data_IF_670621132112
#
_entry.id   IF_670621132112
#
_cell.length_a   1.000
_cell.length_b   1.000
_cell.length_c   1.000
_cell.angle_alpha   90.00
_cell.angle_beta   90.00
_cell.angle_gamma   90.00
#
_symmetry.space_group_name_H-M   'P 1'
#
loop_
_entity.id
_entity.type
_entity.pdbx_description
1 polymer ?
#
# COMPACT_ATOMS: atom_id res chain seq x y z
N UNK A 1 11.07 -2.03 18.76
CA UNK A 1 11.63 -1.82 17.25
C UNK A 1 11.61 -3.19 16.68
N UNK A 2 11.09 -3.49 15.86
CA UNK A 2 11.21 -4.59 15.49
C UNK A 2 12.22 -4.77 13.74
N UNK A 3 13.01 -5.27 13.81
CA UNK A 3 13.89 -5.32 12.70
C UNK A 3 13.34 -5.87 11.64
N UNK A 4 13.37 -5.32 10.73
CA UNK A 4 12.89 -5.84 9.05
C UNK A 4 14.52 -6.97 8.50
N UNK A 5 13.97 -7.47 8.03
CA UNK A 5 14.92 -8.84 7.59
C UNK A 5 15.26 -8.18 6.25
N UNK A 6 15.42 -7.19 5.53
CA UNK A 6 15.39 -6.35 4.21
C UNK A 6 16.66 -6.91 4.12
N UNK A 7 18.12 -7.03 4.25
CA UNK A 7 19.34 -6.91 3.78
C UNK A 7 19.90 -8.53 4.11
N UNK A 8 18.73 -9.03 5.06
CA UNK A 8 19.00 -10.98 4.48
C UNK A 8 18.05 -11.08 3.20
N UNK A 9 16.70 -10.32 3.00
CA UNK A 9 16.00 -10.75 1.54
C UNK A 9 16.89 -10.20 0.16
N UNK A 10 17.93 -9.30 0.32
CA UNK A 10 18.71 -9.08 -0.87
C UNK A 10 19.75 -9.71 -1.20
N UNK A 11 20.02 -10.62 0.34
CA UNK A 11 21.22 -11.55 -0.16
C UNK A 11 20.58 -13.09 -0.62
N UNK A 12 19.61 -12.88 -0.44
CA UNK A 12 18.43 -14.41 -0.99
C UNK A 12 18.38 -13.96 -2.62
N UNK A 13 17.95 -12.80 -2.78
CA UNK A 13 17.90 -12.59 -4.28
C UNK A 13 18.71 -13.04 -5.15
N UNK A 14 18.56 -14.00 -6.19
CA UNK A 14 19.32 -14.78 -6.67
C UNK A 14 19.20 -14.17 -8.40
N UNK A 15 20.33 -13.85 -9.44
CA UNK A 15 20.42 -13.71 -10.74
C UNK A 15 19.63 -14.85 -11.70
N UNK A 16 19.24 -15.60 -11.05
CA UNK A 16 18.60 -17.63 -11.51
C UNK A 16 17.12 -16.92 -11.54
N UNK A 17 16.57 -16.23 -10.55
CA UNK A 17 15.20 -15.85 -10.43
C UNK A 17 14.87 -16.62 -9.77
N UNK A 18 15.39 -18.00 -8.55
CA UNK A 18 15.04 -18.86 -7.72
C UNK A 18 14.00 -17.59 -6.87
N UNK A 19 13.13 -18.14 -6.27
CA UNK A 19 12.26 -17.00 -5.11
C UNK A 19 12.28 -18.21 -3.54
N UNK A 20 12.01 -19.40 -3.51
CA UNK A 20 11.38 -20.17 -2.67
C UNK A 20 12.21 -19.76 -1.19
N UNK A 21 13.35 -19.57 -0.98
CA UNK A 21 14.24 -19.09 0.28
C UNK A 21 13.42 -17.49 0.08
N UNK A 22 13.41 -16.73 -0.52
CA UNK A 22 13.31 -15.40 0.19
C UNK A 22 11.57 -15.33 0.39
N UNK A 23 10.88 -16.14 -0.50
CA UNK A 23 9.31 -16.40 -0.19
C UNK A 23 9.13 -17.03 0.77
N UNK A 24 9.94 -18.43 1.81
CA UNK A 24 9.13 -18.70 2.51
C UNK A 24 10.07 -17.74 3.98
N UNK A 25 11.15 -17.28 4.22
CA UNK A 25 11.36 -15.85 4.25
C UNK A 25 10.15 -14.69 4.82
N UNK A 26 10.13 -14.34 3.59
CA UNK A 26 8.61 -13.38 3.92
C UNK A 26 7.52 -14.07 4.57
N UNK A 27 6.98 -15.31 3.69
CA UNK A 27 5.72 -15.98 4.98
C UNK A 27 5.95 -15.82 6.31
N UNK A 28 7.40 -16.54 6.78
CA UNK A 28 7.82 -16.49 7.91
C UNK A 28 7.70 -15.36 8.85
N UNK A 29 8.45 -14.09 8.07
CA UNK A 29 8.38 -12.70 8.87
C UNK A 29 6.69 -12.30 9.14
N UNK A 30 5.75 -12.24 7.96
CA UNK A 30 4.70 -12.03 7.72
C UNK A 30 3.86 -12.67 9.02
N UNK A 31 3.96 -13.84 9.30
CA UNK A 31 3.26 -14.93 10.00
C UNK A 31 3.44 -14.40 11.53
N UNK A 32 4.88 -13.69 12.08
CA UNK A 32 5.45 -13.44 12.89
C UNK A 32 4.86 -11.31 13.64
N UNK A 33 4.59 -11.11 12.62
CA UNK A 33 4.15 -9.49 12.48
C UNK A 33 2.79 -9.71 12.57
N UNK A 34 1.91 -10.42 11.98
CA UNK A 34 0.37 -10.79 12.10
C UNK A 34 -0.14 -11.21 13.33
N UNK A 35 0.83 -12.15 13.71
CA UNK A 35 0.96 -12.57 15.47
C UNK A 35 1.10 -11.71 16.31
N UNK A 36 2.22 -10.94 16.25
CA UNK A 36 1.99 -9.30 16.91
C UNK A 36 0.72 -8.85 17.17
N UNK A 37 0.25 -8.26 15.93
CA UNK A 37 -0.56 -7.74 15.53
C UNK A 37 -2.35 -7.81 16.60
N UNK A 38 -2.59 -9.56 15.77
CA UNK A 38 -4.05 -9.82 16.57
C UNK A 38 -3.80 -10.27 17.92
N UNK A 39 -2.71 -9.87 18.50
CA UNK A 39 -2.22 -10.24 20.12
C UNK A 39 -2.28 -8.64 20.61
N UNK A 40 -2.90 -7.90 19.66
CA UNK A 40 -2.14 -6.40 20.16
C UNK A 40 -1.21 -5.99 20.56
N UNK A 41 -0.28 -6.50 20.32
CA UNK A 41 1.46 -6.01 20.94
C UNK A 41 1.60 -4.36 19.47
N UNK A 42 1.98 -3.44 20.47
CA UNK A 42 2.27 -2.66 19.55
C UNK A 42 3.85 -2.45 19.66
N UNK A 43 3.89 -2.14 17.59
CA UNK A 43 5.32 -1.91 17.41
C UNK A 43 5.77 -1.26 15.95
N UNK A 44 6.79 -0.74 16.03
CA UNK A 44 7.05 -0.45 15.10
C UNK A 44 8.01 -1.33 14.03
N UNK A 45 8.25 -1.26 12.38
CA UNK A 45 9.15 -1.85 11.66
C UNK A 45 10.65 -0.94 11.49
N UNK A 46 11.87 -1.17 11.66
CA UNK A 46 12.86 -1.02 11.19
C UNK A 46 13.34 -0.82 10.26
N UNK A 47 13.52 -0.78 9.11
CA UNK A 47 14.65 -1.06 7.90
C UNK A 47 16.17 -0.64 8.64
N UNK A 48 17.34 -1.47 8.52
CA UNK A 48 18.82 -1.07 8.08
C UNK A 48 19.33 0.37 7.46
N UNK A 49 18.24 0.58 6.29
CA UNK A 49 18.56 1.73 5.81
C UNK A 49 17.68 3.30 6.64
N UNK A 50 16.79 3.12 7.31
CA UNK A 50 16.14 4.11 8.13
C UNK A 50 16.89 4.11 9.89
N UNK A 51 17.38 2.87 10.02
CA UNK A 51 18.47 2.76 11.12
C UNK A 51 19.33 3.85 11.36
N UNK A 52 20.27 3.50 9.67
CA UNK A 52 21.49 4.13 9.74
C UNK A 52 21.11 5.65 9.21
N UNK A 53 20.29 6.29 8.36
CA UNK A 53 19.91 7.44 8.49
C UNK A 53 19.63 8.33 9.34
N UNK A 54 18.91 7.64 10.74
CA UNK A 54 18.23 8.19 11.67
C UNK A 54 18.32 7.75 13.29
N UNK A 55 18.81 6.91 13.46
CA UNK A 55 19.30 5.74 14.25
C UNK A 55 20.10 6.35 14.98
N UNK A 56 20.20 6.53 16.33
CA UNK A 56 21.09 6.23 17.29
C UNK A 56 20.62 6.07 18.72
N UNK A 57 21.52 5.65 20.00
CA UNK A 57 21.50 5.05 21.11
C UNK A 57 21.73 6.72 22.23
N UNK A 58 20.89 6.82 22.70
CA UNK A 58 20.80 7.43 23.73
C UNK A 58 20.21 7.49 24.70
N UNK A 59 20.80 7.48 26.19
CA UNK A 59 19.98 7.00 27.50
C UNK A 59 19.78 5.35 27.46
N UNK A 60 20.44 4.31 27.20
CA UNK A 60 20.40 2.98 27.26
C UNK A 60 18.83 3.14 26.45
N UNK A 61 18.04 3.98 25.12
CA UNK A 61 17.34 3.71 24.11
C UNK A 61 17.69 3.81 23.10
N UNK A 62 17.03 3.04 22.09
CA UNK A 62 16.82 2.79 20.95
C UNK A 62 15.99 3.83 19.98
N UNK A 63 16.66 4.91 19.51
CA UNK A 63 15.95 5.90 18.93
C UNK A 63 16.16 6.12 17.40
N UNK A 64 14.90 6.16 16.90
CA UNK A 64 15.11 6.23 15.28
C UNK A 64 14.15 7.34 15.13
N UNK A 65 14.59 8.43 14.40
CA UNK A 65 14.10 9.99 14.32
C UNK A 65 13.91 10.53 15.68
N UNK A 66 12.35 10.41 16.10
CA UNK A 66 11.87 11.11 17.27
C UNK A 66 11.06 10.44 17.71
N UNK A 67 11.27 8.82 17.75
CA UNK A 67 10.91 7.72 18.62
C UNK A 67 12.07 7.01 19.10
N UNK A 68 11.68 6.89 20.28
CA UNK A 68 12.63 6.04 21.46
C UNK A 68 11.83 4.50 21.41
N UNK A 69 13.08 3.46 21.81
CA UNK A 69 12.52 2.07 21.66
C UNK A 69 13.04 1.61 22.95
N UNK A 70 12.03 1.22 24.17
CA UNK A 70 12.91 0.24 25.16
C UNK A 70 13.18 -1.26 24.62
N UNK A 71 12.89 -1.39 23.66
CA UNK A 71 13.01 -2.98 23.04
C UNK A 71 13.54 -3.40 21.90
N UNK A 72 14.26 -3.59 21.40
CA UNK A 72 14.56 -4.06 19.94
C UNK A 72 14.71 -5.79 20.05
N UNK A 73 13.71 -6.34 18.61
CA UNK A 73 13.09 -7.45 18.77
C UNK A 73 13.77 -7.65 17.02
N UNK A 74 14.50 -9.50 17.02
CA UNK A 74 15.19 -9.91 16.47
C UNK A 74 14.53 -11.21 15.76
N UNK A 75 13.74 -11.52 14.54
CA UNK A 75 13.13 -12.37 14.12
C UNK A 75 14.32 -13.16 13.36
N UNK A 76 13.99 -14.43 13.31
CA UNK A 76 15.38 -15.52 12.78
C UNK A 76 15.34 -15.38 11.48
N UNK A 77 14.63 -14.84 10.51
CA UNK A 77 15.29 -14.17 9.71
C UNK A 77 15.72 -13.18 9.13
N UNK A 78 16.05 -12.42 9.88
CA UNK A 78 17.04 -11.42 9.98
C UNK A 78 18.25 -12.17 10.47
N UNK A 79 19.24 -12.80 8.96
CA UNK A 79 20.66 -13.37 9.01
C UNK A 79 21.85 -12.76 9.03
N UNK A 80 21.61 -11.12 8.39
CA UNK A 80 22.51 -10.41 8.13
C UNK A 80 22.45 -8.98 8.51
N UNK A 81 23.17 -8.70 9.33
CA UNK A 81 23.43 -6.98 9.06
C UNK A 81 24.38 -5.88 8.66
N UNK A 82 23.73 -4.97 8.03
CA UNK A 82 25.27 -3.62 7.66
C UNK A 82 25.57 -3.73 9.19
N UNK A 83 27.20 -3.30 8.62
CA UNK A 83 27.84 -3.08 9.89
C UNK A 83 27.24 -1.84 10.99
N UNK A 84 26.69 -1.06 10.11
CA UNK A 84 26.51 0.27 10.73
C UNK A 84 25.20 0.37 11.87
N UNK A 85 24.72 -1.06 11.41
CA UNK A 85 23.29 -1.37 12.47
C UNK A 85 23.72 -2.60 13.37
N UNK A 86 25.18 -3.03 13.28
CA UNK A 86 25.40 -4.32 14.14
C UNK A 86 26.35 -3.16 14.80
N UNK A 87 26.93 -2.06 14.68
CA UNK A 87 27.69 -0.98 15.65
C UNK A 87 26.36 -0.30 16.86
N UNK A 88 25.70 0.27 16.24
CA UNK A 88 24.26 0.81 17.16
C UNK A 88 23.66 -0.57 18.03
N UNK A 89 23.66 -1.62 17.40
CA UNK A 89 22.78 -2.93 18.56
C UNK A 89 24.09 -2.65 19.49
N UNK A 90 25.74 -3.13 19.17
CA UNK A 90 26.48 -3.76 20.33
C UNK A 90 26.53 -2.23 21.23
N UNK A 91 26.01 -0.80 20.82
CA UNK A 91 26.44 0.25 21.53
C UNK A 91 25.26 0.09 22.09
N UNK A 92 23.74 0.20 21.77
CA UNK A 92 22.39 -0.19 22.43
C UNK A 92 22.69 -1.28 24.11
N UNK A 93 23.48 -2.71 23.61
CA UNK A 93 23.45 -3.59 24.55
C UNK A 93 24.50 -3.37 25.51
N UNK A 94 25.23 -2.29 25.28
CA UNK A 94 26.36 -1.80 25.88
C UNK A 94 26.13 -0.82 26.98
N UNK A 95 24.68 -0.16 26.84
CA UNK A 95 24.05 0.90 27.25
C UNK A 95 23.09 0.32 28.26
N UNK A 96 22.98 -0.87 28.49
CA UNK A 96 22.01 -1.55 28.95
C UNK A 96 20.38 -2.01 28.08
N UNK A 97 20.43 -1.58 27.09
CA UNK A 97 19.60 -2.06 26.24
C UNK A 97 18.60 -3.39 26.07
N UNK A 98 18.05 -3.59 25.79
CA UNK A 98 16.98 -5.37 26.33
C UNK A 98 16.36 -5.53 24.45
N UNK A 99 17.43 -6.47 24.03
CA UNK A 99 16.46 -7.19 23.24
C UNK A 99 15.70 -9.00 22.96
N UNK A 100 15.28 -8.85 22.29
CA UNK A 100 14.58 -10.40 22.03
C UNK A 100 14.84 -10.73 20.73
N UNK A 101 15.25 -11.94 21.21
CA UNK A 101 15.92 -13.08 19.58
C UNK A 101 14.59 -13.70 19.40
N UNK A 102 13.74 -14.30 18.51
CA UNK A 102 12.98 -14.81 17.91
C UNK A 102 13.64 -15.69 16.89
N UNK A 103 13.84 -16.85 17.78
CA UNK A 103 13.94 -18.37 16.78
C UNK A 103 15.74 -18.36 16.34
N UNK A 104 16.46 -17.21 16.67
CA UNK A 104 18.00 -17.26 16.45
C UNK A 104 18.67 -16.04 16.61
N UNK A 105 19.65 -15.90 16.53
CA UNK A 105 20.37 -14.21 16.02
C UNK A 105 21.47 -14.12 14.50
N UNK A 106 21.56 -13.04 14.12
CA UNK A 106 22.06 -13.05 12.95
C UNK A 106 23.90 -13.60 12.91
N UNK A 107 23.87 -14.12 11.70
CA UNK A 107 25.46 -14.52 11.92
C UNK A 107 26.53 -13.81 10.90
N UNK A 108 26.02 -13.15 9.91
CA UNK A 108 26.78 -12.40 9.62
C UNK A 108 26.33 -10.59 9.25
N UNK A 109 27.76 -10.12 8.61
CA UNK A 109 27.21 -8.44 8.90
C UNK A 109 28.00 -8.30 7.60
N UNK A 110 27.43 -7.73 6.49
CA UNK A 110 27.84 -7.42 5.42
C UNK A 110 28.08 -8.57 4.08
N UNK A 111 27.40 -9.51 4.66
CA UNK A 111 27.01 -10.50 3.84
C UNK A 111 28.54 -11.52 3.98
N UNK A 112 28.85 -11.41 4.79
CA UNK A 112 29.93 -12.24 5.98
C UNK A 112 29.58 -12.67 6.93
N UNK A 113 30.29 -14.20 6.87
CA UNK A 113 29.68 -14.52 8.50
C UNK A 113 31.03 -13.66 9.69
N UNK A 114 30.35 -13.23 10.47
CA UNK A 114 31.10 -12.64 11.61
C UNK A 114 31.07 -12.86 13.20
N UNK A 115 31.85 -13.52 13.45
CA UNK A 115 31.99 -14.12 14.96
C UNK A 115 32.03 -13.06 15.96
N UNK A 116 32.13 -11.91 15.71
CA UNK A 116 32.04 -10.92 16.40
C UNK A 116 30.70 -10.92 16.90
N UNK A 117 29.68 -11.40 15.98
CA UNK A 117 28.38 -10.87 16.38
C UNK A 117 28.40 -12.08 17.78
N UNK A 118 28.98 -12.63 18.10
CA UNK A 118 28.38 -13.80 19.35
C UNK A 118 28.64 -13.01 20.62
N UNK A 119 29.67 -11.44 20.60
CA UNK A 119 29.92 -10.58 21.58
C UNK A 119 28.41 -10.00 22.08
N UNK A 120 27.77 -9.77 20.97
CA UNK A 120 26.60 -8.84 20.94
C UNK A 120 25.10 -10.04 21.05
N UNK A 121 25.27 -11.58 20.85
CA UNK A 121 24.10 -12.28 21.16
C UNK A 121 24.99 -13.41 21.47
N UNK A 122 25.25 -13.21 22.79
CA UNK A 122 26.05 -14.85 23.65
C UNK A 122 24.52 -15.30 24.00
N UNK A 123 25.13 -16.68 23.10
CA UNK A 123 24.26 -18.32 23.49
C UNK A 123 22.65 -17.82 23.17
N UNK A 124 22.58 -17.45 21.79
CA UNK A 124 21.44 -17.38 20.77
C UNK A 124 20.97 -18.74 21.17
N UNK A 125 19.38 -18.62 21.03
CA UNK A 125 18.62 -20.15 20.89
C UNK A 125 18.69 -20.35 19.58
N UNK A 126 19.41 -21.73 19.51
CA UNK A 126 18.90 -22.90 17.99
C UNK A 126 17.36 -22.84 17.48
N UNK A 127 16.61 -22.80 18.95
CA UNK A 127 15.22 -22.75 18.45
C UNK A 127 14.24 -22.07 19.66
N UNK A 128 13.43 -21.56 19.79
CA UNK A 128 12.45 -20.42 20.79
C UNK A 128 13.11 -19.28 20.64
N UNK A 129 13.02 -18.61 21.82
CA UNK A 129 12.42 -17.22 22.23
C UNK A 129 13.59 -17.16 23.47
N UNK A 130 14.63 -15.81 23.20
CA UNK A 130 15.36 -15.20 24.52
C UNK A 130 15.68 -13.92 24.59
N UNK A 131 15.44 -13.54 25.98
CA UNK A 131 15.43 -12.09 26.73
C UNK A 131 16.56 -11.94 26.81
N UNK A 132 17.35 -11.14 25.95
CA UNK A 132 18.91 -10.61 26.49
C UNK A 132 19.10 -9.08 27.22
N UNK A 133 19.52 -8.76 27.90
CA UNK A 133 20.47 -8.25 28.24
C UNK A 133 21.69 -7.85 28.91
N UNK A 134 22.12 -6.50 29.02
CA UNK A 134 23.55 -6.53 28.87
C UNK A 134 24.33 -7.09 30.18
N UNK A 135 24.25 -7.96 30.57
CA UNK A 135 24.66 -9.20 31.21
C UNK A 135 25.32 -10.04 30.95
N UNK A 136 24.49 -10.33 29.71
CA UNK A 136 24.38 -12.09 29.10
C UNK A 136 24.28 -12.92 30.34
N UNK A 137 23.84 -12.88 31.53
CA UNK A 137 24.20 -13.74 32.61
C UNK A 137 22.25 -13.79 33.31
N UNK A 138 21.45 -12.94 32.56
CA UNK A 138 20.15 -13.59 32.51
C UNK A 138 19.45 -13.43 31.04
N UNK A 139 20.01 -14.46 30.45
CA UNK A 139 19.39 -15.06 29.43
C UNK A 139 18.06 -15.89 29.89
N UNK A 140 16.90 -15.31 29.75
CA UNK A 140 15.70 -16.00 30.11
C UNK A 140 15.33 -16.50 28.79
N UNK A 141 15.06 -17.81 28.80
CA UNK A 141 14.41 -18.39 27.66
C UNK A 141 12.69 -18.29 27.80
N UNK A 142 12.66 -17.91 26.81
CA UNK A 142 10.49 -18.11 26.94
C UNK A 142 10.07 -19.01 26.05
N UNK A 143 9.26 -19.96 26.84
CA UNK A 143 9.48 -21.38 26.52
C UNK A 143 8.62 -21.36 25.15
N UNK A 144 7.75 -20.47 25.19
CA UNK A 144 6.39 -19.97 23.79
C UNK A 144 6.64 -18.55 23.15
N UNK A 145 5.82 -18.57 21.78
CA UNK A 145 5.53 -17.40 21.58
C UNK A 145 4.41 -16.72 22.13
N UNK A 146 3.68 -17.92 22.62
CA UNK A 146 2.79 -16.94 23.31
C UNK A 146 3.20 -16.59 24.85
N UNK A 147 4.16 -16.65 25.68
CA UNK A 147 4.20 -16.31 26.66
C UNK A 147 5.27 -14.74 26.21
N UNK A 148 5.75 -15.07 24.97
CA UNK A 148 6.56 -13.29 24.57
C UNK A 148 5.25 -12.63 24.00
N UNK A 149 4.28 -12.66 23.59
CA UNK A 149 3.00 -12.22 23.80
C UNK A 149 2.71 -11.56 24.98
N UNK A 150 2.48 -12.12 25.93
CA UNK A 150 2.25 -11.67 27.21
C UNK A 150 2.80 -10.95 27.92
N UNK A 151 4.17 -11.21 28.18
CA UNK A 151 5.22 -10.14 28.15
C UNK A 151 5.32 -9.25 27.34
N UNK A 152 5.14 -9.14 26.25
CA UNK A 152 5.01 -7.77 25.58
C UNK A 152 4.30 -7.45 25.91
N UNK A 153 2.85 -7.60 26.11
CA UNK A 153 1.66 -7.19 26.34
C UNK A 153 1.42 -6.49 27.91
N UNK A 154 2.02 -7.06 29.27
CA UNK A 154 2.16 -7.17 30.19
C UNK A 154 3.08 -5.73 30.26
N UNK A 155 4.36 -5.76 30.15
CA UNK A 155 5.37 -4.80 30.12
C UNK A 155 5.40 -3.54 29.14
N UNK A 156 5.07 -3.51 27.75
CA UNK A 156 4.93 -2.54 27.11
C UNK A 156 3.79 -1.43 26.21
N UNK A 157 2.66 -2.72 26.28
CA UNK A 157 1.13 -2.20 25.96
C UNK A 157 0.92 -0.72 26.89
N UNK A 158 0.23 0.01 25.92
CA UNK A 158 0.10 0.98 26.45
C UNK A 158 -1.34 1.52 26.76
N UNK A 159 -2.24 0.16 26.12
CA UNK A 159 -3.69 -0.18 25.99
C UNK A 159 -3.81 -1.45 26.34
N UNK A 160 -4.35 -2.54 27.42
CA UNK A 160 -4.67 -3.50 27.75
C UNK A 160 -5.66 -4.52 27.17
N UNK A 161 -5.72 -5.44 26.31
CA UNK A 161 -6.73 -5.75 26.09
C UNK A 161 -6.85 -7.56 26.81
N UNK A 162 -7.42 -7.58 28.30
CA UNK A 162 -8.18 -8.56 28.80
C UNK A 162 -8.42 -9.81 28.32
N UNK A 163 -9.41 -9.66 27.10
CA UNK A 163 -10.07 -9.97 26.58
C UNK A 163 -10.63 -9.50 24.98
N UNK A 164 -10.60 -10.52 23.84
CA UNK A 164 -11.21 -10.12 22.83
C UNK A 164 -11.02 -11.54 22.07
N UNK A 165 -12.81 -11.72 21.32
CA UNK A 165 -12.71 -12.89 20.25
C UNK A 165 -13.59 -12.38 19.51
N UNK A 166 -13.83 -13.73 18.40
CA UNK A 166 -14.06 -13.14 17.32
C UNK A 166 -13.57 -12.81 16.65
N UNK A 167 -13.49 -12.57 14.84
CA UNK A 167 -12.96 -11.87 13.83
C UNK A 167 -11.51 -11.36 14.00
N UNK A 168 -11.10 -9.94 13.42
CA UNK A 168 -9.92 -9.83 13.24
C UNK A 168 -9.57 -8.54 13.78
N UNK A 169 -9.19 -7.65 15.14
CA UNK A 169 -9.22 -6.87 15.61
C UNK A 169 -8.10 -6.44 15.43
N UNK A 170 -7.79 -4.83 15.39
CA UNK A 170 -6.69 -4.23 15.28
C UNK A 170 -7.17 -2.85 15.68
N UNK A 171 -5.74 -2.39 16.04
CA UNK A 171 -6.00 -1.10 17.10
C UNK A 171 -4.75 -0.10 16.49
N UNK A 172 -4.94 1.30 16.70
CA UNK A 172 -4.24 2.09 17.01
C UNK A 172 -4.08 2.98 18.16
N UNK A 173 -3.58 3.53 18.71
CA UNK A 173 -3.46 4.13 20.23
C UNK A 173 -2.46 5.39 19.72
N UNK A 174 -3.09 6.58 20.01
CA UNK A 174 -2.25 7.79 19.78
C UNK A 174 -2.26 8.47 21.28
N UNK A 175 -1.15 8.82 22.00
CA UNK A 175 -0.82 9.30 23.14
C UNK A 175 -0.65 10.92 22.72
N UNK A 176 -2.03 11.55 23.49
CA UNK A 176 -1.93 13.52 23.33
C UNK A 176 -1.26 13.58 25.06
N UNK A 177 -1.11 15.01 25.04
CA UNK A 177 -0.42 15.77 26.30
C UNK A 177 -1.04 15.42 27.38
N UNK A 178 -2.30 15.05 27.26
CA UNK A 178 -3.59 14.83 28.60
C UNK A 178 -4.37 13.76 28.23
N UNK A 179 -4.50 13.35 27.05
CA UNK A 179 -5.46 12.36 26.68
C UNK A 179 -5.00 11.57 25.53
N UNK A 180 -5.63 10.39 25.22
CA UNK A 180 -5.24 9.28 24.55
C UNK A 180 -6.64 8.96 23.51
N UNK A 181 -6.11 8.42 22.20
CA UNK A 181 -6.86 8.35 20.93
C UNK A 181 -6.85 6.65 20.53
N UNK A 182 -8.34 5.92 21.07
CA UNK A 182 -7.81 5.00 20.24
C UNK A 182 -8.55 4.33 19.94
N UNK A 183 -8.15 3.75 18.08
CA UNK A 183 -8.86 3.52 17.38
C UNK A 183 -8.93 1.87 17.24
N UNK A 184 -10.16 1.15 17.46
CA UNK A 184 -10.48 -0.29 16.81
C UNK A 184 -10.57 -0.08 15.51
N UNK A 185 -10.44 -1.51 14.72
CA UNK A 185 -11.06 -1.80 13.46
C UNK A 185 -11.33 -3.12 13.48
N UNK A 186 -12.01 -3.82 13.44
CA UNK A 186 -12.44 -5.31 13.07
C UNK A 186 -12.21 -5.15 11.73
N UNK A 187 -11.52 -6.46 10.86
CA UNK A 187 -11.41 -5.93 9.57
C UNK A 187 -12.06 -7.41 8.67
N UNK A 188 -12.59 -8.09 9.94
CA UNK A 188 -13.38 -9.50 9.01
C UNK A 188 -14.69 -8.88 8.74
N UNK A 189 -15.16 -9.15 7.51
CA UNK A 189 -16.05 -8.98 6.81
C UNK A 189 -17.69 -9.44 6.92
N UNK A 190 -17.96 -10.93 7.81
CA UNK A 190 -18.74 -11.30 8.36
C UNK A 190 -18.84 -11.60 9.79
N UNK A 191 -17.31 -11.35 10.33
CA UNK A 191 -17.45 -12.06 11.83
C UNK A 191 -17.41 -10.78 12.57
N UNK A 192 -18.19 -10.58 13.65
CA UNK A 192 -18.27 -9.60 15.39
C UNK A 192 -16.79 -10.04 15.62
N UNK A 193 -15.98 -8.48 16.20
CA UNK A 193 -15.40 -8.97 17.12
C UNK A 193 -16.23 -8.37 18.66
N UNK A 194 -15.74 -9.32 19.59
CA UNK A 194 -16.69 -8.34 21.05
C UNK A 194 -14.78 -8.30 22.12
N UNK A 195 -14.99 -7.79 22.66
CA UNK A 195 -13.75 -7.70 23.94
C UNK A 195 -13.63 -6.32 25.35
N UNK A 196 -12.86 -6.48 25.81
CA UNK A 196 -12.46 -5.55 26.73
C UNK A 196 -10.99 -4.92 26.60
N UNK A 197 -10.81 -3.72 26.76
CA UNK A 197 -9.92 -2.76 26.94
C UNK A 197 -9.70 -1.74 28.24
N UNK A 198 -8.43 -2.05 28.60
CA UNK A 198 -8.04 -0.84 29.85
C UNK A 198 -7.06 -0.08 29.49
N UNK A 199 -7.23 1.01 30.09
CA UNK A 199 -5.87 2.22 29.89
C UNK A 199 -5.87 2.91 30.73
N UNK A 200 -4.90 4.25 31.31
CA UNK A 200 -5.14 4.86 32.47
C UNK A 200 -5.66 5.75 31.82
N UNK A 201 -6.80 6.77 33.13
CA UNK A 201 -7.59 7.91 32.40
C UNK A 201 -8.69 7.56 33.64
N UNK A 202 -9.47 8.56 33.41
CA UNK A 202 -11.06 8.89 34.31
C UNK A 202 -12.24 9.12 33.60
N UNK A 203 -11.77 9.26 32.44
CA UNK A 203 -13.48 9.38 31.71
C UNK A 203 -12.74 8.71 30.14
N UNK A 204 -14.02 8.55 29.54
CA UNK A 204 -14.08 7.92 28.25
C UNK A 204 -15.09 8.79 27.54
N UNK A 205 -14.95 9.09 26.14
CA UNK A 205 -15.97 9.64 24.79
C UNK A 205 -15.66 8.16 23.80
N UNK A 206 -16.69 8.30 22.73
CA UNK A 206 -17.03 7.84 21.88
C UNK A 206 -16.49 8.89 20.36
N UNK A 207 -16.12 8.99 19.44
CA UNK A 207 -15.89 9.63 18.57
C UNK A 207 -16.52 9.55 17.27
N UNK A 208 -17.84 9.94 16.81
CA UNK A 208 -18.07 9.45 15.53
C UNK A 208 -17.14 10.15 14.44
N UNK A 209 -17.28 8.97 13.72
CA UNK A 209 -15.71 9.62 12.88
C UNK A 209 -16.83 9.88 11.09
N UNK A 210 -18.02 9.98 11.15
CA UNK A 210 -18.70 10.53 10.23
C UNK A 210 -19.18 11.88 10.60
N UNK A 211 -20.09 11.89 11.74
CA UNK A 211 -20.56 13.53 12.01
C UNK A 211 -19.22 14.68 12.63
N UNK A 212 -18.25 13.44 12.76
CA UNK A 212 -17.28 14.64 14.14
C UNK A 212 -17.79 14.75 15.37
N UNK A 213 -19.06 14.21 15.91
CA UNK A 213 -19.51 14.43 16.94
C UNK A 213 -19.20 13.22 18.11
N UNK A 214 -19.33 14.03 19.34
CA UNK A 214 -18.61 12.97 20.25
C UNK A 214 -20.17 12.66 21.11
N UNK A 215 -19.63 11.66 21.75
CA UNK A 215 -20.72 10.87 22.71
C UNK A 215 -20.35 10.21 24.02
N UNK A 216 -21.08 9.68 25.02
CA UNK A 216 -20.18 9.83 26.43
C UNK A 216 -20.58 7.55 26.33
N UNK A 217 -19.29 7.22 26.59
CA UNK A 217 -19.11 5.91 26.01
C UNK A 217 -19.79 5.18 27.34
N UNK A 218 -19.46 3.73 27.59
CA UNK A 218 -19.84 3.25 28.59
C UNK A 218 -18.68 2.67 28.97
N UNK A 219 -18.49 2.80 30.01
CA UNK A 219 -16.91 2.77 30.87
C UNK A 219 -16.89 2.29 32.46
N UNK A 220 -15.95 1.36 32.63
CA UNK A 220 -16.04 1.66 34.29
C UNK A 220 -14.61 1.80 34.97
N UNK A 221 -14.71 2.64 36.31
CA UNK A 221 -13.29 3.24 36.71
C UNK A 221 -12.80 2.49 37.93
N UNK A 222 -11.82 1.77 37.98
CA UNK A 222 -10.52 1.72 39.03
C UNK A 222 -9.87 2.58 39.23
N UNK A 223 -9.42 3.12 40.40
CA UNK A 223 -8.32 3.90 40.53
C UNK A 223 -8.04 5.09 39.35
N UNK A 224 -6.92 5.04 38.70
CA UNK A 224 -6.85 6.09 37.59
C UNK A 224 -6.74 4.86 36.33
N UNK A 225 -7.71 4.14 36.44
CA UNK A 225 -7.81 2.95 34.90
C UNK A 225 -9.32 3.00 34.60
N UNK A 226 -9.83 2.82 33.47
CA UNK A 226 -10.59 2.91 32.61
C UNK A 226 -10.58 1.78 32.04
N UNK A 227 -11.94 0.95 32.16
CA UNK A 227 -12.22 0.21 31.19
C UNK A 227 -13.52 0.22 30.23
N UNK A 228 -13.61 -0.58 29.42
CA UNK A 228 -14.35 -0.91 28.38
C UNK A 228 -14.83 -2.25 27.73
N UNK A 229 -16.32 -2.08 27.95
CA UNK A 229 -16.28 -3.59 26.83
C UNK A 229 -17.06 -2.53 25.68
N UNK A 230 -16.54 -3.85 24.61
CA UNK A 230 -16.83 -3.30 23.05
C UNK A 230 -17.51 -4.47 22.44
N UNK A 231 -18.08 -3.91 21.40
CA UNK A 231 -18.69 -4.99 19.79
C UNK A 231 -18.36 -4.16 19.08
N UNK A 232 -17.55 -5.28 17.95
CA UNK A 232 -17.59 -4.11 16.62
C UNK A 232 -17.93 -5.39 15.46
N UNK A 233 -19.24 -4.98 14.87
CA UNK A 233 -19.62 -5.59 14.09
C UNK A 233 -18.69 -5.76 12.91
N UNK A 234 -19.01 -6.91 11.67
CA UNK A 234 -18.12 -6.98 10.71
C UNK A 234 -17.93 -5.65 9.76
N UNK A 235 -16.90 -5.36 9.83
CA UNK A 235 -15.82 -4.19 9.11
C UNK A 235 -16.38 -3.23 9.87
N UNK A 236 -16.51 -2.75 10.76
CA UNK A 236 -17.01 -2.19 12.19
C UNK A 236 -15.53 -1.19 12.34
N UNK A 237 -15.47 0.15 13.12
CA UNK A 237 -14.65 0.57 13.92
C UNK A 237 -15.27 1.86 14.67
N UNK A 238 -14.44 1.89 15.51
CA UNK A 238 -14.94 2.65 17.10
C UNK A 238 -13.95 3.55 17.54
N UNK A 239 -13.91 4.66 17.50
CA UNK A 239 -12.51 5.91 18.12
C UNK A 239 -12.93 6.44 19.67
N UNK A 240 -11.77 5.87 20.49
CA UNK A 240 -12.28 6.60 21.96
C UNK A 240 -11.01 7.66 22.25
N UNK A 241 -11.95 8.44 22.72
CA UNK A 241 -11.06 9.44 23.35
C UNK A 241 -10.94 9.52 24.77
N UNK A 242 -9.90 8.86 25.70
CA UNK A 242 -9.23 8.63 26.89
C UNK A 242 -8.62 10.21 27.08
N UNK A 243 -9.49 10.29 28.23
CA UNK A 243 -9.25 11.65 29.47
C UNK A 243 -8.60 11.62 30.77
N UNK A 244 -7.94 12.24 30.77
CA UNK A 244 -7.45 12.07 32.71
C UNK A 244 -8.33 13.06 33.41
N UNK A 245 -9.30 13.87 32.67
CA UNK A 245 -10.76 14.19 33.55
C UNK A 245 -12.08 13.59 33.81
N UNK A 246 -12.51 13.36 34.36
CA UNK A 246 -13.74 13.08 34.95
C UNK A 246 -14.78 12.92 34.19
N UNK A 247 -15.35 11.72 33.48
CA UNK A 247 -16.68 12.45 32.16
C UNK A 247 -17.90 11.38 32.96
N UNK A 248 -18.59 12.07 32.16
CA UNK A 248 -19.82 11.02 32.61
C UNK A 248 -19.93 9.88 31.63
N UNK A 249 -20.44 8.17 32.72
CA UNK A 249 -20.07 7.30 31.76
C UNK A 249 -22.29 6.82 31.66
N UNK A 250 -21.85 6.37 30.31
CA UNK A 250 -23.11 6.11 29.75
C UNK A 250 -23.69 4.73 30.24
N UNK A 251 -24.60 4.30 29.81
CA UNK A 251 -25.10 2.66 30.18
C UNK A 251 -25.19 2.16 28.65
N UNK A 252 -24.20 0.98 28.80
CA UNK A 252 -23.88 0.22 27.70
C UNK A 252 -25.46 0.00 27.00
N UNK A 253 -25.08 0.34 25.71
CA UNK A 253 -25.73 -0.03 24.62
C UNK A 253 -25.63 -1.20 23.78
N UNK A 254 -26.52 -2.12 23.61
CA UNK A 254 -26.08 -2.74 22.39
C UNK A 254 -26.89 -2.76 21.33
N UNK A 255 -26.05 -2.42 20.64
CA UNK A 255 -26.29 -2.24 18.85
C UNK A 255 -26.93 -3.06 18.01
N UNK A 256 -27.90 -3.80 17.19
CA UNK A 256 -27.83 -4.97 16.88
C UNK A 256 -27.63 -4.66 15.23
N UNK A 257 -26.77 -5.41 14.58
CA UNK A 257 -26.04 -5.38 13.36
C UNK A 257 -26.57 -6.55 12.49
N UNK A 258 -27.07 -5.79 11.48
CA UNK A 258 -27.66 -7.25 10.62
C UNK A 258 -27.43 -6.31 8.86
N UNK A 259 -27.40 -7.55 8.19
CA UNK A 259 -27.51 -7.39 6.30
C UNK A 259 -28.98 -6.44 6.51
N UNK A 260 -28.62 -5.08 5.54
CA UNK A 260 -29.57 -4.77 5.26
C UNK A 260 -30.28 -5.31 3.83
N UNK A 261 -31.50 -5.81 3.40
CA UNK A 261 -31.77 -5.96 1.86
C UNK A 261 -31.70 -4.76 1.49
N UNK A 262 -30.81 -4.64 0.38
CA UNK A 262 -30.70 -3.45 -0.47
C UNK A 262 -31.62 -4.10 -1.74
N UNK A 263 -32.44 -3.45 -2.28
CA UNK A 263 -33.53 -3.77 -3.54
C UNK A 263 -32.57 -2.36 -4.49
N UNK A 264 -31.94 -2.64 -5.71
CA UNK A 264 -31.77 -1.95 -6.79
C UNK A 264 -33.26 -1.06 -6.79
N UNK A 265 -33.29 0.61 -6.89
CA UNK A 265 -34.30 1.59 -7.19
C UNK A 265 -34.15 1.60 -8.23
N UNK A 266 -33.22 1.87 -8.81
CA UNK A 266 -32.76 2.25 -10.32
C UNK A 266 -31.21 2.34 -9.93
N UNK A 267 -31.23 3.02 -11.81
CA UNK A 267 -29.25 2.98 -12.41
C UNK A 267 -29.68 4.30 -12.83
N UNK A 268 -28.79 5.40 -11.87
CA UNK A 268 -28.77 6.52 -12.42
C UNK A 268 -27.72 7.12 -12.78
N UNK A 269 -27.45 7.80 -14.17
CA UNK A 269 -26.10 8.45 -14.19
C UNK A 269 -25.50 9.49 -13.92
N UNK A 270 -24.69 9.51 -13.34
CA UNK A 270 -24.13 10.53 -12.21
C UNK A 270 -22.88 11.44 -12.98
N UNK A 271 -22.49 11.05 -13.92
CA UNK A 271 -21.52 11.22 -14.68
C UNK A 271 -21.18 10.78 -16.01
N UNK A 272 -20.34 11.64 -16.94
CA UNK A 272 -20.68 10.72 -18.16
C UNK A 272 -19.82 9.56 -17.87
N UNK A 273 -20.70 8.30 -18.75
CA UNK A 273 -19.86 7.39 -19.13
C UNK A 273 -18.45 7.25 -19.95
N UNK A 274 -17.23 6.26 -19.44
CA UNK A 274 -16.31 6.08 -20.13
C UNK A 274 -16.17 4.74 -20.95
N UNK A 275 -16.20 4.77 -21.76
CA UNK A 275 -15.75 3.67 -23.35
C UNK A 275 -13.93 3.80 -22.87
N UNK A 276 -13.31 2.92 -22.10
CA UNK A 276 -11.52 2.42 -22.42
C UNK A 276 -11.34 2.14 -24.22
N UNK A 277 -10.47 2.66 -24.59
CA UNK A 277 -9.87 1.73 -25.94
C UNK A 277 -8.76 1.13 -25.36
N UNK A 278 -8.37 0.36 -25.62
CA UNK A 278 -7.21 -0.81 -25.26
C UNK A 278 -6.66 -1.66 -25.82
N UNK A 279 -7.30 -1.45 -27.13
CA UNK A 279 -6.98 -2.33 -28.27
C UNK A 279 -6.62 -1.14 -29.37
N UNK A 280 -5.87 -1.34 -30.28
CA UNK A 280 -5.23 -0.10 -31.07
C UNK A 280 -4.59 -0.92 -32.17
N UNK A 281 -4.66 -0.29 -33.91
CA UNK A 281 -4.08 -0.41 -34.64
C UNK A 281 -2.37 0.57 -34.54
N UNK A 282 -1.50 -0.19 -35.25
CA UNK A 282 -0.37 0.56 -35.19
C UNK A 282 0.73 0.39 -36.10
N UNK A 283 1.63 0.91 -36.34
CA UNK A 283 2.78 0.96 -37.56
C UNK A 283 3.82 2.10 -36.83
N UNK A 284 4.87 1.43 -37.03
CA UNK A 284 6.36 1.55 -36.48
C UNK A 284 7.28 1.03 -37.79
N UNK A 285 8.36 1.39 -37.88
CA UNK A 285 9.08 1.77 -39.07
C UNK A 285 9.53 -0.22 -39.90
N UNK A 286 9.25 -1.18 -38.92
CA UNK A 286 9.61 -2.70 -39.05
C UNK A 286 8.68 -3.61 -38.43
N UNK A 287 7.29 -2.77 -37.62
CA UNK A 287 6.56 -3.31 -37.01
C UNK A 287 4.77 -2.99 -37.23
N UNK A 288 3.85 -3.90 -37.13
CA UNK A 288 2.72 -3.33 -37.63
C UNK A 288 1.83 -4.21 -37.08
N UNK A 289 0.36 -3.69 -36.36
CA UNK A 289 -0.49 -5.33 -36.02
C UNK A 289 -1.97 -3.87 -36.10
N UNK A 290 -2.76 -4.62 -36.17
CA UNK A 290 -4.18 -4.59 -35.78
C UNK A 290 -4.68 -5.24 -34.93
N UNK A 291 -5.93 -4.61 -34.11
CA UNK A 291 -6.53 -4.91 -32.77
C UNK A 291 -5.76 -5.62 -31.81
N UNK A 292 -4.62 -4.46 -31.75
CA UNK A 292 -3.52 -5.56 -30.81
C UNK A 292 -3.90 -4.46 -29.30
N UNK A 293 -3.73 -5.43 -28.07
CA UNK A 293 -3.51 -4.76 -26.98
C UNK A 293 -2.62 -3.36 -26.77
N UNK A 294 -2.68 -2.63 -25.92
CA UNK A 294 -1.81 -1.28 -26.10
C UNK A 294 -0.30 -1.80 -25.40
N UNK A 295 -0.57 -2.34 -24.38
CA UNK A 295 0.74 -2.72 -23.83
C UNK A 295 1.31 -3.78 -24.43
N UNK A 296 0.85 -4.45 -25.64
CA UNK A 296 2.03 -5.32 -26.48
C UNK A 296 2.31 -4.44 -27.68
N UNK A 297 1.30 -3.79 -28.21
CA UNK A 297 2.12 -2.85 -29.41
C UNK A 297 2.83 -1.47 -29.16
N UNK A 298 2.92 -0.97 -27.42
CA UNK A 298 3.88 -0.32 -27.02
C UNK A 298 5.03 -1.19 -27.18
N UNK A 299 5.03 -2.60 -26.40
CA UNK A 299 6.60 -3.04 -26.40
C UNK A 299 6.76 -3.27 -27.98
N UNK A 300 6.49 -3.52 -29.09
CA UNK A 300 6.82 -3.78 -30.48
C UNK A 300 6.57 -2.39 -30.91
N UNK A 301 6.65 -1.25 -30.34
CA UNK A 301 6.59 -0.11 -30.96
C UNK A 301 8.49 0.49 -30.39
N UNK A 302 8.57 0.23 -29.34
CA UNK A 302 9.76 0.48 -28.38
C UNK A 302 11.24 -0.52 -29.08
N UNK A 303 10.56 -1.99 -29.34
CA UNK A 303 11.35 -2.87 -30.13
C UNK A 303 11.38 -2.52 -31.52
N UNK A 304 10.81 -1.91 -32.31
CA UNK A 304 10.80 -1.29 -33.76
C UNK A 304 12.18 -0.31 -33.68
N UNK A 305 12.51 0.58 -32.67
CA UNK A 305 13.05 1.77 -32.05
C UNK A 305 14.67 1.19 -31.48
N UNK A 306 14.76 -0.38 -31.17
CA UNK A 306 16.13 -0.94 -30.68
C UNK A 306 16.11 -0.82 -29.23
N UNK A 307 15.01 -1.01 -28.88
CA UNK A 307 15.17 -1.03 -26.85
C UNK A 307 14.60 -2.62 -27.06
N UNK A 308 14.74 -3.28 -25.73
CA UNK A 308 14.26 -4.46 -25.70
C UNK A 308 12.50 -4.31 -24.93
N UNK A 309 12.31 -3.05 -24.43
CA UNK A 309 10.94 -3.25 -23.61
C UNK A 309 10.68 -1.71 -23.46
N UNK A 310 9.84 -1.13 -23.29
CA UNK A 310 9.90 0.22 -22.43
C UNK A 310 10.39 -0.12 -21.37
N UNK A 311 11.34 1.38 -21.47
CA UNK A 311 12.70 1.28 -20.47
C UNK A 311 11.58 2.16 -18.70
N UNK A 312 10.49 2.50 -18.84
CA UNK A 312 9.82 2.81 -17.75
C UNK A 312 9.11 1.90 -17.18
N UNK A 313 8.67 0.65 -17.49
CA UNK A 313 7.59 0.08 -16.62
C UNK A 313 8.78 -1.03 -15.53
N UNK A 314 10.38 -0.94 -16.08
CA UNK A 314 11.42 -2.03 -15.06
C UNK A 314 12.28 -1.21 -14.86
N UNK A 315 13.02 -0.07 -15.09
CA UNK A 315 14.06 0.87 -14.68
C UNK A 315 14.03 1.48 -13.37
N UNK A 316 15.23 1.12 -12.41
CA UNK A 316 15.15 2.15 -12.08
C UNK A 316 16.22 3.21 -13.07
N UNK A 317 16.02 4.31 -12.90
CA UNK A 317 16.99 5.07 -13.56
C UNK A 317 18.11 5.57 -13.10
N UNK A 318 19.44 5.22 -13.58
CA UNK A 318 20.78 5.97 -13.30
C UNK A 318 21.14 7.08 -14.13
N UNK A 319 21.18 8.17 -13.38
CA UNK A 319 21.81 9.91 -13.70
C UNK A 319 20.70 9.65 -14.99
N UNK A 320 20.99 10.24 -16.25
CA UNK A 320 19.64 10.61 -17.60
C UNK A 320 20.24 9.44 -17.77
N UNK A 321 20.99 8.10 -17.98
CA UNK A 321 20.72 7.28 -18.84
C UNK A 321 19.50 6.93 -19.85
N UNK A 322 18.43 6.54 -19.35
CA UNK A 322 16.82 6.64 -20.17
C UNK A 322 17.24 7.81 -20.93
N UNK A 323 16.67 8.61 -19.78
CA UNK A 323 16.43 10.49 -21.07
C UNK A 323 17.44 10.92 -21.87
N UNK A 324 19.30 10.36 -22.16
CA UNK A 324 20.03 10.34 -23.02
C UNK A 324 19.51 9.47 -24.36
N UNK A 325 19.15 8.59 -24.23
CA UNK A 325 18.67 7.59 -25.39
C UNK A 325 17.77 8.36 -26.50
N UNK A 326 16.97 9.49 -26.25
CA UNK A 326 16.13 10.11 -27.27
C UNK A 326 17.03 10.53 -27.73
N UNK A 327 18.34 11.12 -27.86
CA UNK A 327 19.37 12.13 -28.98
C UNK A 327 19.52 10.93 -30.08
N UNK A 328 19.13 9.58 -29.71
CA UNK A 328 19.53 8.67 -30.95
C UNK A 328 17.98 8.42 -31.78
N UNK A 329 17.21 8.92 -31.65
CA UNK A 329 16.35 9.53 -32.24
C UNK A 329 16.15 10.34 -33.24
N UNK A 330 16.03 10.00 -34.62
CA UNK A 330 15.97 10.95 -36.04
C UNK A 330 15.09 11.17 -36.03
N UNK A 331 14.50 12.30 -37.21
CA UNK A 331 13.39 12.91 -37.62
C UNK A 331 12.87 11.96 -38.39
N UNK A 332 13.71 10.50 -38.79
CA UNK A 332 12.58 9.61 -39.61
C UNK A 332 11.97 8.89 -38.98
N UNK A 333 12.39 8.34 -37.47
CA UNK A 333 11.64 8.24 -36.50
C UNK A 333 10.22 8.34 -36.04
N UNK A 334 9.51 7.21 -35.82
CA UNK A 334 8.08 7.34 -35.17
C UNK A 334 7.50 6.15 -35.37
N UNK A 335 5.93 6.87 -34.68
CA UNK A 335 5.40 5.40 -35.04
C UNK A 335 3.33 6.36 -35.00
N UNK A 336 2.43 5.72 -35.64
CA UNK A 336 1.39 5.57 -35.54
C UNK A 336 0.35 4.81 -35.04
N UNK A 337 -0.22 5.39 -33.64
CA UNK A 337 -1.47 4.59 -33.18
C UNK A 337 -2.49 4.89 -33.98
N UNK A 338 -3.99 3.73 -33.81
CA UNK A 338 -4.74 4.53 -34.38
C UNK A 338 -6.02 3.15 -33.46
N UNK A 339 -6.95 4.03 -32.56
CA UNK A 339 -7.97 3.49 -31.57
C UNK A 339 -9.12 3.33 -32.35
N UNK A 340 -9.85 2.14 -33.03
CA UNK A 340 -10.96 2.17 -33.37
C UNK A 340 -12.26 2.03 -32.25
N UNK A 341 -13.55 2.97 -32.80
CA UNK A 341 -15.10 2.80 -32.08
C UNK A 341 -15.68 3.11 -33.21
N UNK A 342 -16.78 2.56 -32.62
CA UNK A 342 -18.07 2.53 -33.40
C UNK A 342 -19.27 3.06 -32.54
N UNK A 343 -20.04 4.29 -33.15
CA UNK A 343 -21.05 4.90 -32.81
C UNK A 343 -22.68 4.31 -33.88
N UNK A 344 -23.56 3.78 -33.18
CA UNK A 344 -24.78 3.34 -33.69
C UNK A 344 -26.14 3.68 -33.24
N UNK A 345 -27.01 3.91 -33.87
CA UNK A 345 -28.46 4.24 -33.72
C UNK A 345 -28.95 5.47 -33.11
N UNK A 346 -27.51 6.46 -33.15
CA UNK A 346 -28.07 7.61 -32.98
C UNK A 346 -28.36 8.46 -34.34
N UNK A 347 -29.06 9.46 -34.69
CA UNK A 347 -29.65 9.72 -35.91
C UNK A 347 -28.60 10.82 -36.38
N UNK A 348 -27.70 11.93 -35.41
CA UNK A 348 -26.24 12.55 -35.51
C UNK A 348 -25.66 11.60 -34.10
N UNK A 349 -23.95 12.19 -35.01
CA UNK A 349 -22.98 11.95 -33.81
C UNK A 349 -23.23 12.79 -32.58
N UNK A 350 -22.99 11.97 -31.43
CA UNK A 350 -23.32 12.51 -29.84
C UNK A 350 -22.23 13.20 -29.66
N UNK A 351 -22.30 14.37 -28.99
CA UNK A 351 -21.14 15.32 -28.39
C UNK A 351 -20.34 14.25 -27.28
N UNK A 352 -18.95 13.95 -28.16
CA UNK A 352 -18.50 12.66 -26.82
C UNK A 352 -17.12 14.25 -26.63
N UNK A 353 -16.03 13.77 -25.75
CA UNK A 353 -14.75 14.05 -25.50
C UNK A 353 -14.26 12.68 -25.60
N UNK A 354 -12.73 12.97 -25.80
CA UNK A 354 -11.30 11.87 -25.69
C UNK A 354 -10.99 12.44 -24.72
N UNK A 355 -10.48 11.73 -23.70
CA UNK A 355 -9.35 11.48 -22.78
C UNK A 355 -7.96 10.90 -23.19
N UNK A 356 -7.23 12.07 -23.30
CA UNK A 356 -5.82 11.44 -23.84
C UNK A 356 -4.43 11.43 -22.78
N UNK A 357 -3.80 11.05 -22.13
CA UNK A 357 -2.29 10.96 -21.84
C UNK A 357 -1.27 12.35 -22.37
N UNK A 358 -0.68 12.80 -22.17
CA UNK A 358 -0.06 14.00 -22.97
C UNK A 358 0.02 13.79 -24.27
N UNK A 359 -1.26 14.49 -24.89
CA UNK A 359 -1.67 14.48 -26.18
C UNK A 359 -0.35 15.51 -26.83
N UNK A 360 -0.10 16.41 -26.36
CA UNK A 360 0.99 17.21 -26.86
C UNK A 360 2.18 17.13 -27.10
N UNK A 361 2.15 15.69 -27.19
CA UNK A 361 3.54 14.59 -27.82
C UNK A 361 3.10 14.14 -29.14
N UNK A 362 1.47 14.30 -29.40
CA UNK A 362 1.49 13.38 -30.41
C UNK A 362 0.90 14.49 -31.69
N UNK A 363 0.78 14.35 -32.65
CA UNK A 363 -0.19 15.39 -34.12
C UNK A 363 -1.57 13.79 -33.86
N UNK A 364 -2.68 14.99 -33.16
CA UNK A 364 -3.61 13.90 -33.00
C UNK A 364 -4.83 14.24 -34.08
N UNK A 365 -5.67 13.55 -34.52
CA UNK A 365 -6.49 13.23 -35.59
C UNK A 365 -7.79 12.17 -35.35
N UNK A 366 -8.75 12.77 -34.92
CA UNK A 366 -9.98 12.17 -34.89
C UNK A 366 -10.51 12.24 -36.26
N UNK A 367 -10.64 10.97 -37.29
CA UNK A 367 -11.09 10.59 -38.54
C UNK A 367 -9.68 11.81 -38.99
N UNK A 368 -10.41 12.71 -40.09
CA UNK A 368 -10.22 13.70 -40.98
C UNK A 368 -9.50 14.92 -39.85
N UNK A 369 -10.10 15.44 -38.96
CA UNK A 369 -10.22 16.11 -37.79
C UNK A 369 -9.19 16.33 -37.32
N UNK A 370 -8.43 17.31 -37.51
CA UNK A 370 -7.22 17.47 -35.79
C UNK A 370 -7.62 18.61 -35.19
N UNK A 371 -8.68 19.38 -35.17
CA UNK A 371 -8.79 20.89 -34.17
C UNK A 371 -9.88 20.21 -33.45
N UNK A 372 -9.25 20.13 -32.10
CA UNK A 372 -10.10 19.90 -31.06
C UNK A 372 -9.62 20.44 -29.86
N UNK A 373 -10.97 21.27 -29.10
CA UNK A 373 -10.66 22.16 -28.24
C UNK A 373 -10.14 20.89 -26.73
N UNK A 374 -9.35 21.51 -26.50
CA UNK A 374 -8.30 20.87 -24.82
C UNK A 374 -8.52 20.95 -23.57
N UNK A 375 -9.29 20.64 -22.93
CA UNK A 375 -8.92 21.10 -21.16
C UNK A 375 -8.44 19.64 -20.14
N UNK A 376 -8.19 20.96 -19.45
CA UNK A 376 -7.58 19.86 -18.33
C UNK A 376 -8.65 19.14 -17.59
N UNK A 377 -7.98 17.64 -17.05
CA UNK A 377 -9.09 17.08 -16.33
C UNK A 377 -8.58 17.26 -14.74
N UNK A 378 -8.42 16.11 -13.97
CA UNK A 378 -8.07 16.05 -12.43
C UNK A 378 -6.81 15.74 -12.11
N UNK A 379 -6.17 14.68 -13.15
CA UNK A 379 -4.61 14.28 -13.66
C UNK A 379 -4.49 15.41 -14.90
N UNK A 380 -3.30 16.61 -14.76
CA UNK A 380 -2.59 16.71 -14.88
C UNK A 380 -1.78 16.50 -16.36
N UNK A 381 -1.86 15.45 -16.47
CA UNK A 381 -1.18 14.66 -17.73
C UNK A 381 -2.32 14.21 -18.68
N UNK A 382 -3.55 14.28 -18.18
CA UNK A 382 -4.61 13.58 -19.18
C UNK A 382 -5.06 15.04 -19.29
N UNK A 383 -5.70 14.97 -20.91
CA UNK A 383 -6.47 16.65 -21.68
C UNK A 383 -7.30 15.83 -22.23
N UNK A 384 -8.91 16.24 -21.36
CA UNK A 384 -9.73 15.96 -22.56
C UNK A 384 -9.91 16.66 -23.94
N UNK A 385 -10.06 16.35 -24.72
CA UNK A 385 -10.20 16.61 -26.14
C UNK A 385 -11.44 16.72 -26.58
N UNK A 386 -12.10 17.46 -27.06
CA UNK A 386 -13.00 17.59 -28.16
C UNK A 386 -13.50 18.02 -28.99
N UNK A 387 -13.80 17.25 -30.02
CA UNK A 387 -14.11 17.63 -31.70
C UNK A 387 -15.47 18.10 -31.94
N UNK A 388 -15.38 19.49 -32.74
CA UNK A 388 -16.97 20.21 -32.95
C UNK A 388 -17.32 19.52 -34.11
N UNK A 389 -16.10 19.05 -35.29
CA UNK A 389 -16.05 18.26 -36.48
C UNK A 389 -15.56 16.52 -36.19
N UNK A 390 -16.14 16.26 -37.69
CA UNK A 390 -14.90 14.67 -37.57
C UNK A 390 -15.62 13.89 -36.82
N UNK A 391 -16.71 13.59 -35.65
CA UNK A 391 -17.26 12.37 -35.07
C UNK A 391 -18.60 12.29 -35.92
N UNK A 392 -18.72 10.68 -36.28
CA UNK A 392 -19.81 10.38 -37.10
C UNK A 392 -20.31 8.80 -36.96
N UNK A 393 -21.57 8.83 -36.99
CA UNK A 393 -22.22 7.78 -37.13
C UNK A 393 -21.18 6.34 -37.33
N UNK A 394 -21.19 5.53 -37.14
CA UNK A 394 -20.69 4.26 -37.56
C UNK A 394 -18.98 4.10 -36.94
N UNK A 395 -18.15 3.76 -38.09
CA UNK A 395 -16.36 3.59 -37.39
C UNK A 395 -15.93 4.81 -37.43
N UNK A 396 -15.59 5.07 -36.27
CA UNK A 396 -14.91 6.11 -36.07
C UNK A 396 -13.39 6.06 -35.89
N UNK A 397 -12.28 6.84 -36.11
CA UNK A 397 -11.11 6.46 -35.62
C UNK A 397 -10.03 7.77 -35.19
N UNK A 398 -9.35 7.25 -34.10
CA UNK A 398 -8.50 8.40 -33.02
C UNK A 398 -7.67 8.01 -33.25
N UNK A 399 -6.68 9.01 -34.18
CA UNK A 399 -5.29 8.86 -34.13
C UNK A 399 -4.37 9.37 -33.65
N UNK A 400 -3.05 9.15 -32.99
CA UNK A 400 -1.82 9.20 -32.26
C UNK A 400 -0.35 9.31 -33.46
N UNK A 401 0.18 10.26 -33.71
CA UNK A 401 1.55 10.12 -34.70
C UNK A 401 2.23 10.79 -33.59
N UNK A 402 3.47 10.43 -33.19
CA UNK A 402 4.83 10.41 -32.65
C UNK A 402 5.83 10.59 -33.88
N UNK A 403 6.53 11.56 -34.05
CA UNK A 403 7.87 11.98 -35.14
C UNK A 403 8.12 12.86 -34.93
N UNK A 404 9.49 12.83 -34.46
CA UNK A 404 10.41 11.91 -34.17
C UNK A 404 10.17 11.12 -33.18
N UNK A 405 10.16 9.73 -32.48
CA UNK A 405 9.95 9.14 -31.77
C UNK A 405 10.80 9.04 -30.29
N UNK A 406 10.02 9.52 -29.31
CA UNK A 406 10.58 9.93 -28.17
C UNK A 406 10.98 8.37 -27.11
N UNK A 407 11.85 8.48 -25.95
CA UNK A 407 12.07 7.39 -25.21
C UNK A 407 10.17 7.83 -24.50
N UNK A 408 9.31 9.00 -24.46
CA UNK A 408 8.62 9.17 -23.49
C UNK A 408 7.19 9.02 -24.17
N UNK A 409 7.25 8.36 -25.45
CA UNK A 409 6.09 8.21 -26.35
C UNK A 409 5.41 6.99 -25.62
N UNK A 410 5.39 6.61 -24.88
CA UNK A 410 4.20 5.99 -23.97
C UNK A 410 2.96 6.01 -24.49
N UNK A 411 2.24 4.62 -24.85
CA UNK A 411 0.93 4.30 -25.75
C UNK A 411 0.06 3.64 -24.73
N UNK A 412 -0.70 4.70 -24.34
CA UNK A 412 -1.14 4.40 -23.48
C UNK A 412 -3.07 3.84 -23.79
N UNK A 413 -4.40 3.34 -23.04
CA UNK A 413 -5.35 2.99 -23.33
C UNK A 413 -6.13 5.01 -23.17
N UNK A 414 -7.18 5.28 -24.32
CA UNK A 414 -7.46 6.48 -24.66
C UNK A 414 -8.95 6.15 -24.03
N UNK A 415 -10.04 7.02 -23.66
CA UNK A 415 -11.23 7.14 -23.22
C UNK A 415 -12.25 8.08 -23.82
N UNK A 416 -13.43 7.24 -24.36
CA UNK A 416 -14.52 8.06 -24.77
C UNK A 416 -15.18 8.07 -23.56
N UNK A 417 -15.48 9.31 -23.79
CA UNK A 417 -16.48 10.12 -22.52
C UNK A 417 -17.75 10.42 -23.49
N UNK A 418 -18.87 10.48 -22.18
CA UNK A 418 -20.34 10.93 -22.89
C UNK A 418 -21.13 10.33 -22.49
N UNK A 419 -22.77 10.80 -22.92
CA UNK A 419 -23.88 10.05 -22.46
C UNK A 419 -24.65 9.07 -23.77
N UNK A 420 -23.83 7.89 -23.30
CA UNK A 420 -24.04 6.71 -24.27
C UNK A 420 -24.23 5.47 -23.00
N UNK A 421 -25.06 4.77 -24.03
CA UNK A 421 -24.84 2.80 -23.81
C UNK A 421 -23.99 2.63 -24.58
N UNK A 422 -23.37 1.62 -23.47
CA UNK A 422 -22.98 0.20 -24.49
C UNK A 422 -23.43 -0.92 -25.03
N UNK A 423 -23.12 -1.75 -26.16
CA UNK A 423 -24.18 -3.01 -26.63
C UNK A 423 -22.33 -3.19 -26.72
N UNK A 424 -22.39 -5.21 -26.36
CA UNK A 424 -21.25 -5.78 -26.97
C UNK A 424 -21.32 -5.90 -28.54
N UNK A 425 -20.23 -6.17 -29.12
CA UNK A 425 -19.92 -6.87 -30.77
C UNK A 425 -19.24 -7.56 -30.07
N UNK A 426 -18.68 -8.65 -31.61
CA UNK A 426 -17.99 -9.55 -31.51
C UNK A 426 -16.27 -9.26 -31.49
N UNK A 427 -16.22 -7.73 -31.59
CA UNK A 427 -15.22 -6.95 -31.26
C UNK A 427 -15.55 -5.99 -30.25
N UNK A 428 -15.35 -5.59 -29.53
CA UNK A 428 -15.10 -4.35 -28.53
C UNK A 428 -16.86 -4.01 -28.58
N UNK A 429 -16.98 -2.77 -28.21
CA UNK A 429 -18.53 -2.36 -27.94
C UNK A 429 -18.76 -1.20 -28.98
N UNK A 430 -20.21 -0.57 -29.10
CA UNK A 430 -20.87 -0.26 -29.86
C UNK A 430 -21.49 0.96 -29.00
N UNK A 431 -20.91 2.56 -29.06
CA UNK A 431 -21.70 3.50 -28.23
C UNK A 431 -23.60 3.58 -29.10
N UNK A 432 -24.08 3.56 -28.05
CA UNK A 432 -25.83 3.78 -28.67
C UNK A 432 -26.41 4.65 -27.79
N UNK A 433 -27.41 5.39 -28.29
CA UNK A 433 -28.29 6.47 -27.70
C UNK A 433 -28.59 5.93 -25.74
N UNK A 434 -28.39 7.04 -24.74
CA UNK A 434 -28.32 6.58 -23.64
C UNK A 434 -30.04 5.92 -23.86
N UNK A 435 -30.61 5.34 -22.37
CA UNK A 435 -31.76 4.51 -21.99
C UNK A 435 -32.10 4.59 -20.89
N UNK A 436 -32.99 4.84 -20.51
CA UNK A 436 -33.35 4.83 -18.89
C UNK A 436 -33.48 3.27 -18.74
N UNK A 437 -32.48 3.05 -17.70
CA UNK A 437 -32.14 1.60 -16.89
C UNK A 437 -33.09 0.90 -15.98
#
# INVERSE_FOLDING_TARGET
LVLEPTTTGWSLERADGSKDELEAMGAAFQAFITNLSLNQVEYDLGSERTIRDHGRIEDGKFIVGDRAYDLLVLHRTCENLCQSTADLIETYVNEGGLMLLVGGAPTSVDGKENSNLAKIFPNPPDEGQSLLTKDGNKSSTIDSEEKVIDFLQSEYASIKFPEHNGGKLFHQFRELQDSGLLLLCNTSADETVTGQWTAEGKGVALLNLFTGDSEAAAFTVDGDQVAVTFELPPAGSALYWITSEKSESAKPEKKEYGPVEMELVGIQQLAPNALPLDYLDYEAASESGENTFFFEAQTKIYQAHGLDNDPWDRAVQYEDEILAMDKRFGPDTGFTVAYPFLIEGFDQAPPLSIVVEQPERYQVALNETKEALISDTADPHFKSLRFEEGVQTGANRLTLIASPFSIHDEVEPVYVMGDFRLESRDKGWAILPPKEL
#
